data_IF_940961919570
#
_entry.id   IF_940961919570
#
_cell.length_a   1.000
_cell.length_b   1.000
_cell.length_c   1.000
_cell.angle_alpha   90.00
_cell.angle_beta   90.00
_cell.angle_gamma   90.00
#
_symmetry.space_group_name_H-M   'P 1'
#
loop_
_entity.id
_entity.type
_entity.pdbx_description
1 polymer ?
#
# COMPACT_ATOMS: atom_id res chain seq x y z
N UNK A 1 -8.51 -24.51 38.24
CA UNK A 1 -7.47 -23.99 37.30
C UNK A 1 -7.42 -23.91 36.09
N UNK A 2 -8.02 -25.24 35.61
CA UNK A 2 -7.99 -25.04 33.63
C UNK A 2 -8.98 -24.14 33.36
N UNK A 3 -10.25 -23.67 33.92
CA UNK A 3 -11.46 -22.76 33.40
C UNK A 3 -10.78 -21.29 33.96
N UNK A 4 -10.10 -21.41 35.06
CA UNK A 4 -8.87 -20.09 34.95
C UNK A 4 -7.93 -19.69 33.60
N UNK A 5 -7.78 -20.77 33.13
CA UNK A 5 -6.46 -20.46 32.53
C UNK A 5 -7.31 -20.07 31.08
N UNK A 6 -8.30 -21.13 30.60
CA UNK A 6 -9.46 -20.86 29.80
C UNK A 6 -9.86 -19.01 29.83
N UNK A 7 -10.48 -18.91 30.93
CA UNK A 7 -10.52 -17.49 30.83
C UNK A 7 -9.78 -16.70 30.86
N UNK A 8 -8.41 -17.08 31.50
CA UNK A 8 -7.29 -15.84 31.00
C UNK A 8 -7.02 -15.58 29.25
N UNK A 9 -6.69 -17.23 28.97
CA UNK A 9 -6.41 -16.94 27.53
C UNK A 9 -7.78 -16.27 26.07
N UNK A 10 -8.84 -15.90 26.93
CA UNK A 10 -10.08 -15.65 25.94
C UNK A 10 -9.89 -14.22 26.05
N UNK A 11 -9.13 -13.74 27.73
CA UNK A 11 -8.85 -12.06 27.95
C UNK A 11 -7.92 -11.70 27.32
N UNK A 12 -6.49 -12.72 27.23
CA UNK A 12 -5.45 -12.49 26.68
C UNK A 12 -5.86 -12.09 24.92
N UNK A 13 -6.84 -12.83 24.49
CA UNK A 13 -7.12 -12.68 23.10
C UNK A 13 -7.98 -11.89 22.66
N UNK A 14 -8.91 -11.37 23.76
CA UNK A 14 -9.28 -9.91 23.67
C UNK A 14 -9.32 -8.64 23.75
N UNK A 15 -7.56 -8.97 24.64
CA UNK A 15 -6.89 -7.61 24.68
C UNK A 15 -5.64 -7.65 23.60
N UNK A 16 -5.44 -9.05 23.28
CA UNK A 16 -4.31 -8.52 21.78
C UNK A 16 -5.46 -7.82 20.41
N UNK A 17 -6.43 -8.62 20.66
CA UNK A 17 -7.69 -8.46 19.33
C UNK A 17 -7.85 -7.05 19.15
N UNK A 18 -8.13 -6.10 20.64
CA UNK A 18 -8.28 -4.88 21.18
C UNK A 18 -6.92 -3.89 20.73
N UNK A 19 -5.97 -4.52 21.47
CA UNK A 19 -4.34 -3.74 21.27
C UNK A 19 -3.92 -3.69 19.48
N UNK A 20 -4.36 -4.78 19.00
CA UNK A 20 -3.71 -4.49 17.59
C UNK A 20 -5.33 -4.08 16.78
N UNK A 21 -6.49 -3.83 16.90
CA UNK A 21 -7.16 -3.09 16.60
C UNK A 21 -7.03 -1.98 16.45
N UNK A 22 -6.42 -0.93 18.47
CA UNK A 22 -6.27 0.12 18.11
C UNK A 22 -5.07 0.47 17.81
N UNK A 23 -4.00 -0.44 17.68
CA UNK A 23 -3.19 -0.04 16.70
C UNK A 23 -2.72 0.38 15.51
N UNK A 24 -4.04 -0.56 14.95
CA UNK A 24 -4.58 -0.68 13.48
C UNK A 24 -5.17 0.82 12.87
N UNK A 25 -5.88 1.31 14.30
CA UNK A 25 -6.56 2.60 14.24
C UNK A 25 -5.55 3.73 14.42
N UNK A 26 -4.52 3.49 15.30
CA UNK A 26 -3.85 4.70 15.12
C UNK A 26 -2.57 4.61 14.62
N UNK A 27 -1.95 3.45 13.58
CA UNK A 27 -1.78 3.83 12.25
C UNK A 27 -2.42 3.60 11.39
N UNK A 28 -2.94 4.94 10.74
CA UNK A 28 -3.67 5.21 9.38
C UNK A 28 -3.17 4.84 8.32
N UNK A 29 -2.37 4.35 8.17
CA UNK A 29 -1.36 3.99 7.27
C UNK A 29 -1.74 2.36 6.71
N UNK A 30 -2.38 2.63 6.16
CA UNK A 30 -3.00 1.34 5.35
C UNK A 30 -2.64 0.81 3.50
N UNK A 31 -1.74 1.91 3.63
CA UNK A 31 -1.09 1.86 2.56
C UNK A 31 0.13 0.47 2.23
N UNK A 32 0.34 -0.48 1.41
CA UNK A 32 1.14 -2.04 1.91
C UNK A 32 2.53 -0.49 1.48
N UNK A 33 3.71 -0.76 2.42
CA UNK A 33 5.11 -0.62 1.79
C UNK A 33 5.94 -2.11 0.93
N UNK A 34 5.74 -1.52 -0.09
CA UNK A 34 7.11 -2.30 -1.30
C UNK A 34 8.40 -2.18 -1.24
N UNK A 35 9.01 -2.85 -1.77
CA UNK A 35 10.12 -2.88 -1.38
C UNK A 35 11.38 -3.50 -2.37
N UNK A 36 12.09 -3.24 -2.47
CA UNK A 36 12.86 -4.16 -3.44
C UNK A 36 12.94 -5.79 -2.83
N UNK A 37 13.17 -6.10 -1.71
CA UNK A 37 12.70 -7.63 -1.40
C UNK A 37 11.91 -8.16 -1.41
N UNK A 38 10.29 -7.82 -1.35
CA UNK A 38 9.43 -7.95 -1.31
C UNK A 38 8.14 -8.08 -2.80
N UNK A 39 9.10 -6.90 -3.55
CA UNK A 39 7.60 -6.34 -4.78
C UNK A 39 7.86 -7.65 -5.65
N UNK A 40 8.87 -8.57 -5.90
CA UNK A 40 8.19 -9.78 -6.59
C UNK A 40 7.44 -10.47 -6.30
N UNK A 41 7.17 -11.03 -4.50
CA UNK A 41 5.97 -11.94 -4.40
C UNK A 41 5.06 -11.20 -4.46
N UNK A 42 4.42 -10.00 -3.72
CA UNK A 42 3.48 -9.09 -3.40
C UNK A 42 3.02 -8.45 -4.53
N UNK A 43 3.94 -8.44 -5.41
CA UNK A 43 3.11 -7.22 -7.39
C UNK A 43 3.35 -8.30 -7.78
N UNK A 44 4.83 -8.89 -8.24
CA UNK A 44 4.72 -9.59 -9.48
C UNK A 44 4.02 -10.36 -9.68
N UNK A 45 3.72 -11.25 -8.44
CA UNK A 45 3.14 -13.04 -8.24
C UNK A 45 1.94 -13.01 -8.07
N UNK A 46 0.96 -11.72 -7.93
CA UNK A 46 -0.26 -11.18 -7.34
C UNK A 46 -1.41 -11.48 -8.55
N UNK A 47 -1.77 -11.74 -8.71
CA UNK A 47 -3.49 -12.29 -9.64
C UNK A 47 -4.10 -10.91 -9.62
N UNK A 48 -3.66 -10.00 -8.85
CA UNK A 48 -4.77 -8.83 -8.61
C UNK A 48 -3.79 -7.40 -8.62
N UNK A 49 -4.86 -6.30 -9.12
CA UNK A 49 -4.35 -5.03 -9.25
C UNK A 49 -3.33 -4.43 -8.31
N UNK A 50 -1.95 -3.96 -8.66
CA UNK A 50 -1.44 -3.50 -7.84
C UNK A 50 -1.09 -2.10 -8.44
N UNK A 51 -1.06 -0.99 -7.25
CA UNK A 51 -1.13 0.22 -7.36
C UNK A 51 0.17 0.48 -6.78
N UNK A 52 1.25 1.17 -7.61
CA UNK A 52 2.33 1.81 -6.96
C UNK A 52 2.90 2.96 -6.77
N UNK A 53 3.06 3.52 -5.37
CA UNK A 53 3.28 5.51 -5.59
C UNK A 53 4.85 5.18 -4.75
N UNK A 54 5.48 6.06 -5.82
CA UNK A 54 7.09 6.25 -6.03
C UNK A 54 7.33 7.38 -5.20
N UNK A 55 7.83 7.43 -3.97
CA UNK A 55 7.48 8.49 -3.65
C UNK A 55 8.99 9.06 -2.33
N UNK A 56 9.29 10.26 -1.71
CA UNK A 56 10.30 10.57 -1.89
C UNK A 56 9.70 11.61 -0.12
N UNK A 57 10.33 11.13 0.61
CA UNK A 57 10.03 12.90 2.19
C UNK A 57 10.48 14.33 1.68
N UNK A 58 11.29 14.25 1.28
CA UNK A 58 11.48 15.77 0.89
C UNK A 58 10.46 15.94 -0.35
N UNK A 59 9.80 15.00 -1.47
CA UNK A 59 8.88 15.44 -2.08
C UNK A 59 7.57 16.08 -1.73
N UNK A 60 7.42 17.24 -1.64
CA UNK A 60 5.97 18.13 -1.28
C UNK A 60 4.85 17.82 -2.41
N UNK A 61 5.09 17.50 -3.56
CA UNK A 61 3.97 16.66 -4.25
C UNK A 61 3.49 15.00 -3.96
N UNK A 62 4.32 14.97 -3.75
CA UNK A 62 4.38 13.15 -3.25
C UNK A 62 3.51 13.27 -1.74
N UNK A 63 3.97 14.12 -0.62
CA UNK A 63 3.41 14.38 0.61
C UNK A 63 1.68 14.78 0.40
N UNK A 64 1.41 15.59 -0.63
CA UNK A 64 -0.01 16.03 -0.83
C UNK A 64 -0.75 14.93 -1.70
N UNK A 65 -0.29 13.70 -2.14
CA UNK A 65 -1.20 12.80 -2.30
C UNK A 65 -1.03 11.37 -1.71
N UNK A 66 -0.17 11.82 -1.10
CA UNK A 66 0.41 10.49 0.43
C UNK A 66 -1.81 10.16 0.59
N UNK A 67 -2.04 10.85 1.68
CA UNK A 67 -3.88 10.88 1.83
C UNK A 67 -4.78 10.16 0.77
N UNK A 68 -4.65 10.49 -0.39
CA UNK A 68 -5.18 9.97 -1.62
C UNK A 68 -4.76 8.68 -1.28
N UNK A 69 -3.60 8.34 -1.53
CA UNK A 69 -3.39 6.76 -1.37
C UNK A 69 -3.24 5.94 -0.46
N UNK A 70 -3.46 6.85 0.90
CA UNK A 70 -4.12 5.92 1.87
C UNK A 70 -5.47 5.28 2.07
N UNK A 71 -6.38 6.62 1.79
CA UNK A 71 -7.52 6.26 1.72
C UNK A 71 -8.11 5.59 0.15
N UNK A 72 -7.35 5.33 -0.54
CA UNK A 72 -7.81 3.99 -2.13
C UNK A 72 -7.59 2.94 -1.07
N UNK A 73 -6.34 3.04 -0.70
CA UNK A 73 -5.74 1.73 0.24
C UNK A 73 -6.44 1.29 1.05
N UNK A 74 -7.78 1.67 1.59
CA UNK A 74 -8.84 1.42 2.55
C UNK A 74 -10.06 1.00 2.07
N UNK A 75 -10.36 1.79 0.70
CA UNK A 75 -11.43 1.82 -0.03
C UNK A 75 -11.18 0.26 -1.05
N UNK A 76 -9.94 -0.44 -1.56
CA UNK A 76 -10.07 -1.20 -2.36
C UNK A 76 -9.10 -2.34 -1.01
N UNK A 77 -9.08 -2.62 -0.16
CA UNK A 77 -8.44 -3.46 1.11
C UNK A 77 -9.02 -4.45 0.43
N UNK A 78 -8.04 -5.82 0.20
CA UNK A 78 -9.13 -7.11 -0.27
C UNK A 78 -8.77 -7.23 -1.98
N UNK A 79 -8.79 -6.04 -2.49
CA UNK A 79 -9.55 -5.97 -3.92
C UNK A 79 -8.29 -6.14 -4.61
N UNK A 80 -7.86 -4.58 -4.19
CA UNK A 80 -6.12 -4.30 -4.91
C UNK A 80 -5.55 -4.27 -4.22
N UNK A 81 -4.01 -4.45 -4.28
CA UNK A 81 -2.53 -4.14 -3.63
C UNK A 81 -2.63 -2.70 -4.01
N UNK A 82 -2.57 -1.88 -2.64
CA UNK A 82 -2.12 -0.39 -2.93
C UNK A 82 -1.10 -0.43 -2.35
N UNK A 83 0.05 0.65 -2.46
CA UNK A 83 1.00 0.54 -1.73
C UNK A 83 2.14 1.97 -2.30
N UNK A 84 3.25 1.87 -1.45
CA UNK A 84 4.56 2.82 -1.26
C UNK A 84 5.54 2.52 -1.94
N UNK A 85 6.17 2.82 -2.86
CA UNK A 85 7.96 2.54 -2.36
C UNK A 85 8.82 4.15 -2.34
N UNK A 86 9.79 3.75 -1.07
CA UNK A 86 10.35 5.15 -1.20
C UNK A 86 11.23 5.09 -1.94
N UNK A 87 11.87 5.94 -2.91
CA UNK A 87 12.77 5.51 -3.71
C UNK A 87 14.08 6.18 -3.60
N UNK A 88 14.47 6.44 -2.32
CA UNK A 88 15.51 6.95 -1.70
C UNK A 88 16.33 5.18 -0.91
N UNK A 89 15.36 4.64 -0.85
CA UNK A 89 16.10 3.63 -0.01
C UNK A 89 15.62 2.05 -0.69
N UNK A 90 15.18 2.03 -2.03
CA UNK A 90 14.86 1.08 -3.22
C UNK A 90 15.13 1.65 -4.40
N UNK A 91 16.41 1.73 -4.55
CA UNK A 91 16.94 1.95 -6.06
C UNK A 91 17.00 0.98 -7.36
N UNK A 92 16.73 0.31 -6.66
CA UNK A 92 16.46 -1.39 -7.49
C UNK A 92 14.91 -1.04 -8.29
N UNK A 93 14.08 -0.87 -7.64
CA UNK A 93 12.67 -0.66 -8.04
C UNK A 93 12.51 0.58 -8.92
N UNK A 94 13.16 1.82 -8.20
CA UNK A 94 13.33 3.10 -8.94
C UNK A 94 14.12 2.94 -10.12
N UNK A 95 15.34 1.85 -10.53
CA UNK A 95 16.49 2.02 -12.01
C UNK A 95 15.20 1.02 -12.58
N UNK A 96 14.32 -0.46 -12.47
CA UNK A 96 14.21 -1.26 -13.34
C UNK A 96 12.32 -0.82 -13.56
N UNK A 97 12.26 0.28 -12.96
CA UNK A 97 10.76 0.91 -13.93
C UNK A 97 11.06 2.09 -14.45
N UNK A 98 12.20 2.66 -14.51
CA UNK A 98 12.97 4.29 -15.03
C UNK A 98 11.99 5.02 -14.50
N UNK A 99 11.55 4.98 -13.15
CA UNK A 99 11.25 6.35 -12.53
C UNK A 99 12.39 7.20 -12.66
N UNK A 100 11.79 8.76 -13.15
CA UNK A 100 12.72 10.17 -12.88
C UNK A 100 11.79 10.85 -12.78
N UNK A 101 10.47 10.79 -12.69
CA UNK A 101 9.76 12.05 -11.76
C UNK A 101 8.81 11.32 -10.43
N UNK A 102 8.68 12.30 -9.50
CA UNK A 102 8.00 11.82 -8.71
C UNK A 102 7.05 12.68 -8.44
N UNK A 103 5.62 12.43 -7.69
CA UNK A 103 4.77 11.09 -7.16
C UNK A 103 4.92 10.66 -8.99
N UNK A 104 5.52 9.04 -8.92
CA UNK A 104 5.08 8.07 -9.84
C UNK A 104 4.38 7.67 -9.75
N UNK A 105 2.93 6.56 -9.95
CA UNK A 105 1.81 5.96 -9.66
C UNK A 105 2.06 4.57 -11.02
N UNK A 106 2.25 3.79 -10.75
CA UNK A 106 2.50 2.93 -11.80
C UNK A 106 0.98 1.48 -10.93
N UNK A 107 0.64 0.93 -12.20
CA UNK A 107 -0.59 0.21 -11.66
C UNK A 107 -0.19 -1.06 -13.00
N UNK A 108 -0.07 -2.25 -11.95
CA UNK A 108 0.34 -3.43 -12.52
C UNK A 108 -0.41 -4.47 -12.04
N UNK A 109 -0.64 -5.48 -13.21
CA UNK A 109 -1.48 -6.34 -13.08
C UNK A 109 -0.86 -7.33 -13.64
N UNK A 110 -0.90 -8.83 -13.35
CA UNK A 110 -0.55 -9.92 -14.23
C UNK A 110 1.58 -9.70 -14.03
N UNK A 111 1.99 -8.80 -13.61
CA UNK A 111 3.08 -8.94 -13.56
C UNK A 111 3.62 -7.71 -14.78
N UNK A 112 2.63 -7.11 -15.15
CA UNK A 112 2.65 -5.90 -16.22
C UNK A 112 2.33 -4.61 -15.99
N UNK A 113 2.98 -3.25 -16.11
CA UNK A 113 2.69 -2.30 -16.16
C UNK A 113 1.11 -2.14 -16.75
N UNK A 114 0.17 -1.54 -16.53
CA UNK A 114 -1.05 -1.32 -17.61
C UNK A 114 -1.08 0.02 -17.65
N UNK A 115 -1.16 1.05 -16.77
CA UNK A 115 -1.06 1.98 -16.71
C UNK A 115 -0.53 3.07 -16.03
N UNK A 116 -0.07 4.27 -15.97
CA UNK A 116 0.40 5.03 -14.81
C UNK A 116 -0.11 6.70 -14.82
N UNK A 117 0.66 7.11 -13.81
CA UNK A 117 0.27 8.19 -13.62
C UNK A 117 1.45 9.19 -13.05
N UNK A 118 1.93 9.78 -13.76
CA UNK A 118 2.93 11.30 -13.40
C UNK A 118 2.51 11.93 -12.70
N UNK A 119 2.82 12.50 -11.41
CA UNK A 119 2.18 14.21 -10.61
C UNK A 119 0.93 13.60 -9.78
N UNK A 120 1.02 14.50 -8.55
CA UNK A 120 -0.28 14.52 -8.29
C UNK A 120 -1.21 15.30 -8.70
N UNK A 121 -2.56 13.90 -8.67
CA UNK A 121 -3.74 14.09 -9.17
C UNK A 121 -4.94 13.87 -7.92
N UNK A 122 -6.11 14.82 -8.27
CA UNK A 122 -7.44 14.31 -7.52
C UNK A 122 -7.34 12.73 -7.29
N UNK A 123 -8.03 12.22 -6.57
CA UNK A 123 -8.32 10.89 -6.34
C UNK A 123 -9.41 10.30 -7.32
N UNK A 124 -10.29 11.07 -7.43
CA UNK A 124 -11.51 10.31 -8.72
C UNK A 124 -10.36 10.17 -9.75
N UNK A 125 -9.28 10.90 -10.23
CA UNK A 125 -8.26 10.21 -11.36
C UNK A 125 -7.60 8.75 -11.54
N UNK A 126 -7.17 8.85 -10.06
CA UNK A 126 -6.80 7.26 -10.17
C UNK A 126 -8.08 6.36 -9.46
N UNK A 127 -8.94 6.63 -8.89
CA UNK A 127 -9.96 6.00 -8.53
C UNK A 127 -10.73 5.23 -10.51
N UNK A 128 -10.68 6.18 -10.90
CA UNK A 128 -11.08 5.40 -12.49
C UNK A 128 -9.82 4.79 -12.96
N UNK A 129 -8.63 4.66 -13.10
CA UNK A 129 -7.48 4.17 -13.81
C UNK A 129 -8.00 2.43 -12.69
N UNK A 130 -8.46 2.94 -11.52
CA UNK A 130 -7.98 1.21 -10.46
C UNK A 130 -9.49 0.73 -11.23
N UNK A 131 -10.80 1.57 -11.42
CA UNK A 131 -11.98 0.80 -11.90
C UNK A 131 -11.41 0.57 -13.83
N UNK A 132 -11.17 1.20 -14.19
CA UNK A 132 -10.29 0.41 -15.37
C UNK A 132 -9.75 -0.97 -15.49
N UNK A 133 -8.64 -1.32 -14.46
CA UNK A 133 -8.12 -2.00 -14.73
C UNK A 133 -8.40 -3.24 -13.71
N UNK A 134 -9.31 -3.32 -12.91
CA UNK A 134 -10.33 -4.36 -11.96
C UNK A 134 -10.11 -5.62 -12.87
#
# INVERSE_FOLDING_TARGET
>A
VEKSNGQVLKIGTIFELYYTYNNKLKNKNMALEFTDANFQQVVIESDKLSVIDFWAEWCGPCRAIGPVIEELAVQYEGKVNIGKVNVDVNPNLSMNFGITSIPAILFVKGGQVVDKQIGAVPKSVLDKKIQAHL
#
